data_IF_446763679410
#
_entry.id   IF_446763679410
#
_cell.length_a   1.000
_cell.length_b   1.000
_cell.length_c   1.000
_cell.angle_alpha   90.00
_cell.angle_beta   90.00
_cell.angle_gamma   90.00
#
_symmetry.space_group_name_H-M   'P 1'
#
loop_
_entity.id
_entity.type
_entity.pdbx_description
1 polymer ?
#
# COMPACT_ATOMS: atom_id res chain seq x y z
N UNK A 1 -10.11 -4.47 6.48
CA UNK A 1 -10.30 -3.13 7.01
C UNK A 1 -8.56 -3.06 6.95
N UNK A 2 -7.79 -3.20 7.75
CA UNK A 2 -6.75 -2.73 7.88
C UNK A 2 -5.53 -3.71 6.81
N UNK A 3 -6.22 -4.41 6.36
CA UNK A 3 -5.75 -5.46 5.21
C UNK A 3 -5.56 -4.84 3.64
N UNK A 4 -6.59 -3.68 3.39
CA UNK A 4 -7.14 -3.05 2.40
C UNK A 4 -6.11 -1.83 2.35
N UNK A 5 -5.48 -1.18 3.58
CA UNK A 5 -4.87 -0.06 3.60
C UNK A 5 -3.30 -0.74 3.31
N UNK A 6 -3.13 -1.74 3.59
CA UNK A 6 -1.32 -2.15 3.28
C UNK A 6 -1.54 -2.74 2.04
N UNK A 7 -2.28 -3.48 1.65
CA UNK A 7 -2.54 -3.72 -0.08
C UNK A 7 -2.36 -2.66 -1.01
N UNK A 8 -2.56 -1.38 -0.47
CA UNK A 8 -2.49 0.06 -1.33
C UNK A 8 -1.32 0.64 -0.99
N UNK A 9 -0.54 0.40 -0.10
CA UNK A 9 0.98 1.38 0.24
C UNK A 9 1.88 0.91 -1.20
N UNK A 10 1.76 -0.30 -1.53
CA UNK A 10 2.95 -0.57 -2.96
C UNK A 10 1.71 0.29 -4.15
N UNK A 11 0.88 0.57 -4.33
CA UNK A 11 0.04 0.71 -5.43
C UNK A 11 -0.32 2.79 -4.94
N UNK A 12 0.17 3.00 -3.84
CA UNK A 12 0.30 4.61 -3.79
C UNK A 12 1.89 4.83 -3.75
N UNK A 13 2.73 4.12 -3.09
CA UNK A 13 4.21 4.21 -3.88
C UNK A 13 4.78 4.59 -5.15
N UNK A 14 4.04 3.31 -5.93
CA UNK A 14 4.01 3.39 -7.22
C UNK A 14 3.62 4.82 -8.10
N UNK A 15 2.54 5.77 -7.57
CA UNK A 15 2.36 6.71 -7.90
C UNK A 15 3.22 7.88 -8.09
N UNK A 16 3.73 7.77 -6.36
CA UNK A 16 5.11 8.80 -6.37
C UNK A 16 6.53 8.64 -7.08
N UNK A 17 6.46 7.42 -7.22
CA UNK A 17 7.64 6.83 -8.37
C UNK A 17 7.47 7.28 -9.26
N UNK A 18 6.19 6.90 -10.01
CA UNK A 18 5.66 7.93 -11.31
C UNK A 18 6.38 8.91 -11.74
N UNK A 19 5.77 9.64 -10.74
CA UNK A 19 5.29 10.99 -10.70
C UNK A 19 6.96 11.82 -10.19
N UNK A 20 8.31 11.22 -9.41
CA UNK A 20 9.06 11.74 -9.16
C UNK A 20 10.25 11.35 -9.74
N UNK A 21 10.80 12.89 -10.36
CA UNK A 21 12.07 13.40 -11.25
C UNK A 21 13.51 12.82 -11.05
N UNK A 22 13.48 13.00 -9.47
CA UNK A 22 14.58 12.62 -9.29
C UNK A 22 14.92 11.10 -9.20
N UNK A 23 16.05 10.42 -9.56
CA UNK A 23 16.31 9.28 -9.34
C UNK A 23 17.46 8.26 -8.56
N UNK A 24 17.62 9.35 -8.02
CA UNK A 24 18.70 9.24 -6.40
C UNK A 24 17.51 8.59 -5.65
N UNK A 25 16.10 9.69 -5.74
CA UNK A 25 15.22 9.72 -4.34
C UNK A 25 14.32 8.34 -4.95
N UNK A 26 13.71 7.98 -6.35
CA UNK A 26 13.29 6.90 -6.49
C UNK A 26 14.18 5.48 -6.29
N UNK A 27 15.44 5.54 -6.49
CA UNK A 27 15.97 4.31 -5.94
C UNK A 27 15.62 3.80 -4.88
N UNK A 28 15.35 4.76 -3.57
CA UNK A 28 14.96 4.76 -2.05
C UNK A 28 13.69 4.38 -1.92
N UNK A 29 12.82 5.25 -2.89
CA UNK A 29 11.82 4.25 -2.38
C UNK A 29 10.97 3.83 -3.09
N UNK A 30 11.98 2.69 -4.39
CA UNK A 30 11.15 1.88 -4.43
C UNK A 30 11.52 0.23 -4.13
N UNK A 31 12.70 0.50 -2.15
CA UNK A 31 12.16 -0.15 -1.15
C UNK A 31 11.21 -0.77 -0.61
N UNK A 32 10.27 0.37 -0.56
CA UNK A 32 9.02 0.68 0.36
C UNK A 32 7.85 -0.38 -0.36
N UNK A 33 8.21 -0.76 -2.06
CA UNK A 33 7.34 -1.57 -2.66
C UNK A 33 7.57 -2.67 -2.33
N UNK A 34 9.09 -3.12 -2.78
CA UNK A 34 9.57 -4.07 -2.28
C UNK A 34 9.68 -4.86 -0.86
N UNK A 35 9.37 -3.82 -0.07
CA UNK A 35 9.25 -4.55 1.83
C UNK A 35 7.62 -5.14 1.50
N UNK A 36 6.41 -3.92 1.04
CA UNK A 36 5.06 -4.78 0.67
C UNK A 36 4.73 -5.79 0.02
N UNK A 37 5.32 -5.82 -1.14
CA UNK A 37 5.29 -6.96 -1.95
C UNK A 37 5.67 -7.85 -2.08
N UNK A 38 7.03 -7.69 -1.77
CA UNK A 38 8.46 -9.15 -1.60
C UNK A 38 8.47 -8.91 -3.22
N UNK A 39 9.76 -9.80 -3.39
CA UNK A 39 10.24 -10.48 -4.98
C UNK A 39 10.00 -11.46 -5.24
N UNK A 40 8.89 -12.64 -4.44
CA UNK A 40 8.49 -13.81 -5.16
C UNK A 40 7.14 -14.39 -4.10
N UNK A 41 6.30 -14.84 -5.61
CA UNK A 41 5.13 -15.60 -4.64
C UNK A 41 5.08 -15.65 -2.96
N UNK A 42 4.37 -15.43 -1.82
CA UNK A 42 4.21 -15.61 -0.75
C UNK A 42 5.50 -14.89 -0.03
N UNK A 43 5.87 -13.62 -0.10
CA UNK A 43 6.78 -13.26 0.74
C UNK A 43 6.44 -11.76 0.59
N UNK A 44 7.06 -10.62 0.99
CA UNK A 44 6.45 -9.70 1.58
C UNK A 44 5.36 -9.26 2.58
N UNK A 45 5.30 -7.56 2.99
CA UNK A 45 4.43 -7.36 4.36
C UNK A 45 3.35 -7.81 4.00
N UNK A 46 2.26 -7.79 2.70
CA UNK A 46 1.28 -8.21 2.27
C UNK A 46 1.14 -9.19 2.44
N UNK A 47 1.71 -10.61 2.74
CA UNK A 47 1.84 -11.68 3.12
C UNK A 47 1.61 -11.77 4.86
N UNK A 48 2.68 -11.12 5.02
CA UNK A 48 2.11 -10.63 6.59
C UNK A 48 1.03 -10.93 7.21
N UNK A 49 0.34 -9.71 6.29
CA UNK A 49 -0.92 -9.47 6.52
C UNK A 49 -1.95 -10.18 6.87
N UNK A 50 -2.12 -10.98 5.53
CA UNK A 50 -2.65 -12.50 5.66
C UNK A 50 -2.02 -13.24 6.51
N UNK A 51 -1.44 -13.74 6.28
CA UNK A 51 -1.20 -14.82 7.48
C UNK A 51 -1.14 -13.97 9.03
N UNK A 52 -1.81 -13.05 9.55
CA UNK A 52 -2.35 -12.62 10.67
C UNK A 52 -3.96 -12.37 10.36
N UNK A 53 -4.48 -12.60 9.58
CA UNK A 53 -5.92 -12.40 8.80
C UNK A 53 -6.58 -14.08 9.24
N UNK A 54 -5.12 -15.29 9.15
CA UNK A 54 -5.13 -16.62 9.11
C UNK A 54 -5.23 -17.02 10.69
N UNK A 55 -4.19 -16.18 11.32
CA UNK A 55 -4.20 -16.47 12.63
C UNK A 55 -5.27 -16.11 13.81
N UNK A 56 -5.86 -14.76 13.32
CA UNK A 56 -7.45 -14.27 13.82
C UNK A 56 -8.34 -15.01 13.12
N UNK A 57 -8.52 -16.10 12.49
CA UNK A 57 -9.61 -17.17 11.37
C UNK A 57 -10.05 -16.73 10.99
N UNK A 58 -9.89 -16.09 10.38
CA UNK A 58 -10.37 -15.56 8.63
C UNK A 58 -9.68 -16.77 7.67
N UNK A 59 -10.61 -16.65 6.51
CA UNK A 59 -9.82 -17.45 5.52
C UNK A 59 -9.11 -16.66 4.96
N UNK A 60 -7.89 -16.59 3.86
CA UNK A 60 -7.61 -16.08 2.97
C UNK A 60 -8.34 -14.97 1.74
N UNK A 61 -9.53 -16.05 1.32
CA UNK A 61 -10.38 -15.54 0.63
C UNK A 61 -11.50 -14.29 1.17
N UNK A 62 -11.56 -14.35 2.35
CA UNK A 62 -12.73 -13.57 3.07
C UNK A 62 -11.75 -12.32 3.10
N UNK A 63 -10.12 -12.30 3.63
CA UNK A 63 -9.61 -11.36 3.58
C UNK A 63 -9.20 -10.35 2.50
N UNK A 64 -9.00 -10.96 1.32
CA UNK A 64 -9.20 -10.83 -0.32
C UNK A 64 -9.90 -10.09 -0.77
N UNK A 65 -10.87 -10.63 -0.88
CA UNK A 65 -12.30 -9.99 -1.65
C UNK A 65 -12.61 -9.41 -0.62
N UNK A 66 -12.70 -8.61 -0.25
CA UNK A 66 -12.99 -7.53 0.90
C UNK A 66 -14.70 -7.39 1.54
N UNK A 67 -14.97 -8.65 1.38
CA UNK A 67 -16.51 -8.13 1.92
C UNK A 67 -17.13 -7.63 3.15
N UNK A 68 -15.90 -7.76 4.09
CA UNK A 68 -15.53 -6.78 5.52
C UNK A 68 -15.29 -5.58 5.35
N UNK A 69 -14.76 -4.81 3.83
CA UNK A 69 -14.43 -3.52 4.31
C UNK A 69 -15.59 -2.82 4.14
N UNK A 70 -15.01 -1.69 5.29
CA UNK A 70 -16.51 -0.52 5.49
C UNK A 70 -16.09 0.55 4.26
N UNK A 71 -17.10 1.06 4.07
CA UNK A 71 -17.00 1.77 2.99
C UNK A 71 -16.18 3.24 2.94
N UNK A 72 -16.40 3.57 4.64
CA UNK A 72 -15.58 4.82 4.54
C UNK A 72 -14.02 4.30 4.69
N UNK A 73 -14.09 3.43 5.29
CA UNK A 73 -12.05 3.14 5.29
C UNK A 73 -11.84 2.79 3.49
N UNK A 74 -12.75 1.98 2.85
CA UNK A 74 -12.31 2.36 1.15
C UNK A 74 -12.22 3.48 1.04
N UNK A 75 -13.06 4.33 1.07
CA UNK A 75 -13.31 6.01 0.75
C UNK A 75 -11.76 6.43 1.32
N UNK A 76 -10.76 6.13 2.67
CA UNK A 76 -9.89 7.20 2.68
C UNK A 76 -8.93 6.22 1.86
N UNK A 77 -8.53 5.53 2.22
CA UNK A 77 -7.45 4.47 1.06
C UNK A 77 -7.34 5.10 0.06
N UNK A 78 -8.88 5.05 -1.30
CA UNK A 78 -8.51 5.45 -2.47
C UNK A 78 -8.20 6.84 -2.52
N UNK A 79 -8.73 7.46 -1.67
CA UNK A 79 -8.83 9.37 -1.47
C UNK A 79 -6.97 9.36 -1.35
N UNK A 80 -6.07 8.46 -0.61
CA UNK A 80 -4.89 8.50 -0.56
C UNK A 80 -4.02 8.04 -1.49
N UNK A 81 -4.32 7.22 -2.19
CA UNK A 81 -3.48 6.47 -3.51
C UNK A 81 -4.08 8.03 -4.45
N UNK A 82 -4.84 8.15 -4.06
CA UNK A 82 -5.47 9.70 -6.30
C UNK A 82 -5.03 10.93 -5.14
N UNK A 83 -4.67 10.97 -4.03
CA UNK A 83 -3.67 12.24 -3.61
C UNK A 83 -2.69 12.28 -4.02
N UNK A 84 -2.21 11.03 -4.20
CA UNK A 84 -0.63 10.56 -4.45
C UNK A 84 -0.11 10.62 -5.83
N UNK A 85 -1.35 10.17 -7.28
CA UNK A 85 -1.72 10.35 -8.50
C UNK A 85 -2.24 11.80 -8.86
N UNK A 86 -2.15 12.79 -8.04
CA UNK A 86 -2.66 13.67 -8.28
C UNK A 86 -2.07 15.32 -8.34
N UNK A 87 -0.99 15.05 -6.61
CA UNK A 87 -0.76 16.33 -6.17
C UNK A 87 0.84 15.97 -6.91
N UNK A 88 2.20 17.50 -6.86
CA UNK A 88 2.99 17.42 -7.40
C UNK A 88 3.61 16.33 -6.22
N UNK A 89 4.67 15.89 -6.78
CA UNK A 89 5.69 14.49 -6.07
C UNK A 89 6.02 15.37 -4.69
N UNK A 90 6.33 15.94 -4.87
CA UNK A 90 6.48 16.29 -3.10
C UNK A 90 5.99 16.37 -1.86
N UNK A 91 4.42 16.68 -2.19
CA UNK A 91 3.22 16.66 -1.41
C UNK A 91 2.93 15.15 -1.16
N UNK A 92 3.31 14.39 -2.32
CA UNK A 92 2.73 12.69 -2.40
C UNK A 92 3.46 11.97 -1.47
N UNK A 93 5.16 12.78 -1.45
CA UNK A 93 6.21 11.99 -0.43
C UNK A 93 6.31 12.34 1.24
N UNK A 94 5.40 13.64 1.43
CA UNK A 94 5.51 14.59 2.23
C UNK A 94 3.98 13.90 3.02
N UNK A 95 3.62 13.36 2.60
CA UNK A 95 2.03 12.37 3.08
C UNK A 95 2.23 11.02 3.57
N UNK A 96 3.29 10.58 3.78
CA UNK A 96 4.00 9.55 4.17
C UNK A 96 4.65 9.91 5.57
N UNK A 97 5.15 11.37 5.93
CA UNK A 97 5.63 11.58 7.21
C UNK A 97 4.82 11.11 8.73
N UNK A 98 4.21 10.43 8.59
CA UNK A 98 3.27 9.38 9.68
C UNK A 98 4.30 8.20 10.00
N UNK A 99 5.26 8.01 9.48
CA UNK A 99 5.86 6.94 9.38
C UNK A 99 7.63 7.69 10.24
#
# INVERSE_FOLDING_TARGET
>A
NRFYYQSNIPRKDGAILSSCPDREIRRRWVQRIIDHDGTAEGTGGIEAWLRLGEAVGLTRAEVEDGRHLLPGVRFAVDAYVNFTRTRPWVEAVASSLTE
#
